data_IF_445757814781
#
_entry.id   IF_445757814781
#
_cell.length_a   1.000
_cell.length_b   1.000
_cell.length_c   1.000
_cell.angle_alpha   90.00
_cell.angle_beta   90.00
_cell.angle_gamma   90.00
#
_symmetry.space_group_name_H-M   'P 1'
#
loop_
_entity.id
_entity.type
_entity.pdbx_description
1 polymer ?
#
# COMPACT_ATOMS: atom_id res chain seq x y z
N UNK A 1 -65.15 17.90 -57.48
CA UNK A 1 -64.37 18.06 -55.96
C UNK A 1 -63.78 17.61 -55.48
N UNK A 2 -62.36 17.69 -55.15
CA UNK A 2 -62.32 16.48 -54.43
C UNK A 2 -61.27 17.40 -53.15
N UNK A 3 -62.10 16.47 -51.90
CA UNK A 3 -61.27 16.96 -50.11
C UNK A 3 -60.06 15.99 -50.15
N UNK A 4 -58.81 17.08 -49.72
CA UNK A 4 -57.92 16.50 -49.12
C UNK A 4 -57.98 16.44 -47.69
N UNK A 5 -57.58 15.47 -47.31
CA UNK A 5 -57.70 14.87 -45.61
C UNK A 5 -56.10 15.18 -45.52
N UNK A 6 -55.81 16.15 -44.92
CA UNK A 6 -54.48 15.98 -43.85
C UNK A 6 -54.00 15.20 -42.61
N UNK A 7 -53.39 14.68 -42.91
CA UNK A 7 -52.84 13.38 -41.26
C UNK A 7 -51.57 14.01 -40.94
N UNK A 8 -51.55 14.78 -39.88
CA UNK A 8 -51.18 15.19 -38.59
C UNK A 8 -50.23 14.16 -38.45
N UNK A 9 -48.81 13.56 -38.58
CA UNK A 9 -47.82 13.05 -37.92
C UNK A 9 -47.48 13.82 -36.28
N UNK A 10 -47.73 13.18 -35.60
CA UNK A 10 -47.60 13.11 -33.93
C UNK A 10 -45.91 12.92 -34.66
N UNK A 11 -44.47 13.45 -33.93
CA UNK A 11 -43.52 13.42 -33.28
C UNK A 11 -43.45 12.79 -32.01
N UNK A 12 -43.08 11.71 -31.58
CA UNK A 12 -42.82 11.24 -30.01
C UNK A 12 -41.47 11.69 -30.51
N UNK A 13 -40.93 12.39 -29.29
CA UNK A 13 -39.70 12.43 -29.06
C UNK A 13 -39.08 11.39 -27.60
N UNK A 14 -37.78 10.52 -28.54
CA UNK A 14 -37.34 9.49 -27.51
C UNK A 14 -36.92 10.27 -26.39
N UNK A 15 -37.35 10.41 -25.16
CA UNK A 15 -37.15 10.53 -23.79
C UNK A 15 -35.60 9.72 -23.14
N UNK A 16 -34.53 10.55 -24.01
CA UNK A 16 -32.93 10.09 -23.55
C UNK A 16 -32.82 9.73 -22.54
N UNK A 17 -32.53 9.19 -21.96
CA UNK A 17 -32.15 8.07 -20.29
C UNK A 17 -30.96 8.57 -20.56
N UNK A 18 -30.18 10.04 -20.07
CA UNK A 18 -28.88 10.61 -19.72
C UNK A 18 -28.52 9.48 -18.55
N UNK A 19 -27.79 8.53 -18.95
CA UNK A 19 -26.82 7.97 -17.99
C UNK A 19 -25.52 8.33 -18.26
N UNK A 20 -25.21 8.91 -16.83
CA UNK A 20 -24.06 9.48 -16.26
C UNK A 20 -23.33 8.69 -16.54
N UNK A 21 -22.21 8.32 -17.68
CA UNK A 21 -21.58 7.46 -17.71
C UNK A 21 -20.20 8.29 -16.95
N UNK A 22 -19.99 7.35 -15.76
CA UNK A 22 -18.86 7.60 -15.29
C UNK A 22 -17.64 6.69 -15.59
N UNK A 23 -16.50 7.82 -16.25
CA UNK A 23 -15.57 7.78 -16.69
C UNK A 23 -14.72 6.24 -16.16
N UNK A 24 -14.77 5.47 -16.89
CA UNK A 24 -13.61 4.25 -16.17
C UNK A 24 -12.67 5.28 -15.16
N UNK A 25 -12.95 4.69 -13.71
CA UNK A 25 -11.77 5.06 -12.93
C UNK A 25 -10.04 4.60 -13.30
N UNK A 26 -9.27 5.41 -13.80
CA UNK A 26 -8.13 5.48 -14.47
C UNK A 26 -7.39 4.46 -13.60
N UNK A 27 -6.74 3.03 -13.83
CA UNK A 27 -5.97 2.53 -12.93
C UNK A 27 -4.46 3.60 -13.07
N UNK A 28 -4.64 4.05 -11.48
CA UNK A 28 -3.41 4.94 -11.21
C UNK A 28 -2.11 3.74 -10.41
N UNK A 29 -2.29 2.82 -10.28
CA UNK A 29 -1.17 2.10 -9.90
C UNK A 29 0.21 1.83 -10.83
N UNK A 30 0.81 2.09 -10.34
CA UNK A 30 2.30 2.58 -11.38
C UNK A 30 2.75 4.01 -11.74
N UNK A 31 1.72 4.43 -11.24
CA UNK A 31 1.71 5.82 -12.00
C UNK A 31 2.65 6.86 -10.55
N UNK A 32 3.43 7.61 -11.39
CA UNK A 32 3.51 8.94 -10.18
C UNK A 32 2.76 9.54 -9.96
N UNK A 33 2.69 10.16 -8.94
CA UNK A 33 1.60 11.37 -8.07
C UNK A 33 2.37 12.58 -7.87
N UNK A 34 1.85 13.98 -8.01
CA UNK A 34 2.19 15.01 -7.16
C UNK A 34 1.09 15.45 -6.51
N UNK A 35 0.94 16.15 -5.20
CA UNK A 35 -0.51 17.11 -4.64
C UNK A 35 0.30 17.58 -3.66
N UNK A 36 -0.26 18.54 -3.01
CA UNK A 36 -0.29 19.56 -2.08
C UNK A 36 -1.51 19.13 -0.77
N UNK A 37 -0.42 18.48 0.72
CA UNK A 37 -1.17 18.29 1.65
C UNK A 37 -1.59 19.47 1.94
N UNK A 38 -2.78 19.43 3.06
CA UNK A 38 -3.25 20.25 4.19
C UNK A 38 -4.09 19.77 5.36
N UNK A 39 -3.20 19.64 5.77
CA UNK A 39 -3.95 18.41 7.16
C UNK A 39 -5.66 19.13 7.93
N UNK A 40 -5.27 20.28 8.42
CA UNK A 40 -6.60 21.44 8.89
C UNK A 40 -6.66 22.63 7.70
N UNK A 41 -7.77 23.36 8.29
CA UNK A 41 -7.97 24.71 8.19
C UNK A 41 -6.73 25.50 8.25
N UNK A 42 -5.98 25.97 9.05
CA UNK A 42 -5.11 26.37 10.01
C UNK A 42 -3.56 25.63 9.59
N UNK A 43 -3.37 24.79 9.31
CA UNK A 43 -2.12 24.17 9.10
C UNK A 43 -1.55 24.20 7.38
N UNK A 44 -0.17 24.75 7.44
CA UNK A 44 0.61 25.07 6.05
C UNK A 44 1.07 23.84 5.12
N UNK A 45 0.33 24.55 4.25
CA UNK A 45 0.12 23.38 2.85
C UNK A 45 2.01 22.74 2.44
N UNK A 46 1.75 21.55 2.57
CA UNK A 46 3.02 21.31 1.97
C UNK A 46 3.04 20.29 0.44
N UNK A 47 3.94 20.05 -0.20
CA UNK A 47 4.10 19.58 -1.51
C UNK A 47 4.39 18.35 -1.03
N UNK A 48 3.89 17.42 -2.21
CA UNK A 48 4.43 15.75 -1.51
C UNK A 48 4.40 15.24 -3.49
N UNK A 49 5.44 14.08 -3.51
CA UNK A 49 5.36 13.60 -5.05
C UNK A 49 5.63 12.14 -4.49
N UNK A 50 5.20 11.30 -5.38
CA UNK A 50 5.73 9.73 -4.73
C UNK A 50 4.99 8.73 -5.59
N UNK A 51 5.05 7.37 -5.27
CA UNK A 51 4.69 6.20 -6.45
C UNK A 51 3.31 5.19 -5.51
N UNK A 52 2.15 5.84 -6.93
CA UNK A 52 1.48 4.92 -6.39
C UNK A 52 1.42 3.38 -6.34
N UNK A 53 1.60 2.39 -5.37
CA UNK A 53 2.38 0.81 -5.63
C UNK A 53 1.09 -0.33 -5.73
N UNK A 54 -0.09 -0.16 -4.93
CA UNK A 54 -0.89 -1.07 -4.85
C UNK A 54 -2.31 -0.70 -4.76
N UNK A 55 -3.11 -0.64 -5.34
CA UNK A 55 -4.87 -0.52 -5.38
C UNK A 55 -5.14 -1.87 -4.25
N UNK A 56 -5.80 -1.43 -2.78
CA UNK A 56 -6.23 -2.50 -1.94
C UNK A 56 -7.50 -3.15 -2.69
N UNK A 57 -7.70 -4.37 -2.76
CA UNK A 57 -8.74 -5.15 -3.25
C UNK A 57 -10.06 -5.02 -2.11
N UNK A 58 -9.36 -5.07 -0.68
CA UNK A 58 -10.84 -5.33 0.28
C UNK A 58 -11.52 -3.50 0.24
N UNK A 59 -10.43 -2.48 -0.14
CA UNK A 59 -11.24 -1.19 0.19
C UNK A 59 -10.39 -0.27 -1.34
N UNK A 60 -10.83 -0.65 -2.37
CA UNK A 60 -10.79 -0.20 -3.64
C UNK A 60 -10.24 1.40 -3.71
N UNK A 61 -10.95 2.43 -2.46
CA UNK A 61 -10.58 3.75 -2.51
C UNK A 61 -9.37 4.01 -2.07
N UNK A 62 -8.53 2.82 -1.29
CA UNK A 62 -7.53 2.86 -0.80
C UNK A 62 -6.03 2.43 -1.42
N UNK A 63 -5.35 3.47 -1.62
CA UNK A 63 -3.91 3.20 -2.03
C UNK A 63 -3.11 2.79 -1.06
N UNK A 64 -1.62 2.28 -1.67
CA UNK A 64 -0.47 2.24 -0.95
C UNK A 64 0.33 3.08 -1.91
N UNK A 65 1.21 4.54 -1.36
CA UNK A 65 1.76 5.04 -1.97
C UNK A 65 3.06 5.05 -0.87
N UNK A 66 4.50 4.78 -1.90
CA UNK A 66 5.56 5.59 -1.12
C UNK A 66 5.98 6.70 -2.14
N UNK A 67 6.10 7.57 -1.03
CA UNK A 67 6.48 9.15 -1.16
C UNK A 67 8.32 9.30 -1.02
N UNK A 68 8.52 10.19 -2.17
CA UNK A 68 9.91 10.35 -2.02
C UNK A 68 10.28 11.61 -1.25
N UNK A 69 11.71 10.65 -0.52
CA UNK A 69 11.82 11.40 1.21
C UNK A 69 11.54 10.89 2.35
N UNK A 70 10.71 9.75 1.78
CA UNK A 70 9.99 9.00 3.35
C UNK A 70 10.21 7.30 2.98
N UNK A 71 10.58 6.85 4.15
CA UNK A 71 11.02 5.31 4.41
C UNK A 71 9.75 4.43 4.58
N UNK A 72 8.59 5.08 5.33
CA UNK A 72 7.19 4.44 5.49
C UNK A 72 6.45 4.42 3.99
N UNK A 73 5.54 3.31 4.25
CA UNK A 73 4.44 3.08 2.78
C UNK A 73 3.39 3.63 3.95
N UNK A 74 2.16 4.84 2.72
CA UNK A 74 1.28 5.78 3.28
C UNK A 74 0.06 4.61 2.91
N UNK A 75 -1.10 4.54 2.95
CA UNK A 75 -2.27 4.34 3.25
C UNK A 75 -3.23 5.67 3.11
N UNK A 76 -3.51 5.77 1.55
CA UNK A 76 -4.51 7.37 1.57
C UNK A 76 -6.06 7.09 0.44
N UNK A 77 -6.97 7.40 0.56
CA UNK A 77 -8.10 7.23 -0.20
C UNK A 77 -7.61 8.70 -0.98
N UNK A 78 -6.63 8.64 -1.70
CA UNK A 78 -6.23 9.67 -2.75
C UNK A 78 -6.80 10.48 -3.69
N UNK A 79 -8.10 9.79 -3.72
CA UNK A 79 -9.11 10.45 -5.02
C UNK A 79 -10.55 10.76 -4.32
N UNK A 80 -10.49 10.76 -3.00
CA UNK A 80 -11.53 11.07 -2.62
C UNK A 80 -11.11 11.85 -0.58
N UNK A 81 -9.61 12.15 -0.37
CA UNK A 81 -9.39 12.36 0.87
C UNK A 81 -9.07 14.00 0.70
N UNK A 82 -9.90 14.79 1.21
CA UNK A 82 -10.15 16.40 1.35
C UNK A 82 -8.90 17.26 1.63
N UNK A 83 -7.64 16.54 2.21
CA UNK A 83 -6.82 17.21 2.85
C UNK A 83 -5.67 17.23 1.73
N UNK A 84 -5.65 16.70 0.12
CA UNK A 84 -5.40 15.77 -0.87
C UNK A 84 -5.85 16.95 -2.26
N UNK A 85 -4.99 18.16 -2.11
CA UNK A 85 -5.14 19.18 -3.12
C UNK A 85 -4.36 19.31 -4.69
N UNK A 86 -5.34 19.16 -5.57
CA UNK A 86 -4.22 19.81 -6.68
C UNK A 86 -3.75 18.47 -7.26
N UNK A 87 -4.60 17.56 -6.79
CA UNK A 87 -4.01 15.74 -7.61
C UNK A 87 -3.64 15.66 -9.14
N UNK A 88 -1.97 15.81 -8.62
CA UNK A 88 -1.67 15.41 -10.57
C UNK A 88 -1.43 14.01 -10.76
N UNK A 89 -1.79 13.26 -11.70
CA UNK A 89 -1.38 12.01 -11.90
C UNK A 89 -0.52 11.89 -13.24
N UNK A 90 0.50 11.53 -13.33
CA UNK A 90 1.75 11.37 -14.55
C UNK A 90 1.41 9.90 -15.29
N UNK A 91 1.09 9.90 -16.43
CA UNK A 91 0.69 9.17 -16.93
C UNK A 91 1.84 7.46 -17.23
N UNK A 92 2.80 7.77 -17.06
CA UNK A 92 4.18 7.69 -17.53
C UNK A 92 3.80 6.62 -16.30
N UNK A 93 3.79 5.12 -16.24
CA UNK A 93 4.36 4.10 -15.50
C UNK A 93 5.90 3.93 -14.90
N UNK A 94 5.97 3.68 -14.01
CA UNK A 94 7.78 3.24 -13.73
C UNK A 94 7.72 1.85 -15.18
N UNK A 95 9.44 2.05 -15.61
CA UNK A 95 9.13 0.36 -16.04
C UNK A 95 9.64 -0.42 -15.38
N UNK A 96 9.20 -1.65 -15.90
CA UNK A 96 10.02 -2.47 -14.98
C UNK A 96 11.30 -2.87 -15.02
N UNK A 97 11.87 -3.13 -14.14
CA UNK A 97 13.21 -2.62 -13.93
C UNK A 97 13.88 -4.85 -14.04
N UNK A 98 14.71 -4.96 -14.64
CA UNK A 98 15.14 -6.72 -14.16
C UNK A 98 15.88 -6.73 -12.61
N UNK A 99 15.42 -7.57 -12.02
CA UNK A 99 16.45 -7.73 -10.86
C UNK A 99 17.79 -8.28 -11.29
N UNK A 100 18.56 -8.08 -11.11
CA UNK A 100 20.31 -8.58 -10.83
C UNK A 100 20.38 -10.19 -10.36
N UNK A 101 19.81 -10.33 -8.87
CA UNK A 101 19.62 -11.04 -8.02
C UNK A 101 18.59 -11.69 -7.71
N UNK A 102 17.90 -12.19 -8.36
CA UNK A 102 16.49 -12.82 -8.09
C UNK A 102 16.82 -13.88 -7.08
N UNK A 103 17.82 -14.45 -6.86
CA UNK A 103 18.06 -15.80 -6.02
C UNK A 103 17.74 -15.22 -4.87
N UNK A 104 18.74 -14.11 -4.45
CA UNK A 104 18.85 -13.49 -3.18
C UNK A 104 17.89 -12.57 -2.73
N UNK A 105 17.23 -12.13 -3.88
CA UNK A 105 15.83 -11.33 -3.37
C UNK A 105 15.06 -12.24 -2.81
N UNK A 106 14.53 -13.59 -3.78
CA UNK A 106 13.41 -14.49 -3.32
C UNK A 106 14.02 -15.00 -1.78
N UNK A 107 15.45 -15.28 -1.41
CA UNK A 107 16.23 -15.91 -0.11
C UNK A 107 15.80 -15.01 1.03
N UNK A 108 15.65 -13.32 0.38
CA UNK A 108 15.28 -12.92 1.66
C UNK A 108 13.61 -12.70 2.19
N UNK A 109 13.19 -13.04 0.99
CA UNK A 109 10.94 -12.92 1.67
C UNK A 109 10.78 -13.93 2.59
N UNK A 110 10.62 -13.21 3.35
CA UNK A 110 10.10 -13.90 4.87
C UNK A 110 10.88 -14.21 5.90
N UNK A 111 12.57 -13.52 5.55
CA UNK A 111 13.39 -13.67 6.76
C UNK A 111 13.76 -12.60 7.78
N UNK A 112 13.98 -13.07 8.87
CA UNK A 112 14.70 -11.87 9.77
C UNK A 112 16.18 -11.27 9.09
N UNK A 113 15.71 -10.29 9.27
CA UNK A 113 17.55 -9.26 8.82
C UNK A 113 17.99 -8.40 10.14
N UNK A 114 19.20 -8.36 10.20
CA UNK A 114 19.58 -6.96 11.01
C UNK A 114 20.06 -5.82 10.08
N UNK A 115 19.32 -5.01 10.11
CA UNK A 115 19.79 -3.57 8.86
C UNK A 115 19.79 -2.67 9.72
N UNK A 116 21.41 -2.33 9.60
CA UNK A 116 22.00 -0.81 10.00
C UNK A 116 21.87 0.23 9.43
N UNK A 117 21.62 1.21 10.47
CA UNK A 117 21.15 2.60 10.01
C UNK A 117 22.57 3.21 10.48
N UNK A 118 22.59 4.03 9.95
CA UNK A 118 23.71 5.55 10.47
C UNK A 118 22.87 6.87 10.96
N UNK A 119 23.32 7.01 12.42
CA UNK A 119 23.16 7.51 13.32
C UNK A 119 23.99 9.45 13.03
N UNK A 120 23.29 9.98 13.77
CA UNK A 120 23.87 11.68 13.64
C UNK A 120 24.91 11.56 13.91
N UNK A 121 25.54 10.89 14.88
CA UNK A 121 26.98 10.94 15.34
C UNK A 121 27.71 9.66 14.66
N UNK A 122 27.32 9.45 13.60
CA UNK A 122 28.08 8.16 12.63
C UNK A 122 28.69 7.13 13.29
N UNK A 123 27.93 6.80 14.08
CA UNK A 123 27.68 5.46 14.41
C UNK A 123 26.63 4.13 13.91
N UNK A 124 26.46 3.16 13.80
CA UNK A 124 25.72 2.31 13.34
C UNK A 124 24.68 1.52 14.33
N UNK A 125 23.24 1.63 14.05
CA UNK A 125 22.42 1.13 14.94
C UNK A 125 21.45 0.33 14.20
N UNK A 126 21.81 -1.41 14.89
CA UNK A 126 20.85 -2.56 14.43
C UNK A 126 19.82 -2.54 14.66
N UNK A 127 18.98 -2.89 13.83
CA UNK A 127 17.34 -3.08 14.01
C UNK A 127 17.08 -4.73 13.00
N UNK A 128 16.53 -5.65 13.85
CA UNK A 128 15.86 -6.15 13.82
C UNK A 128 14.52 -6.39 12.59
N UNK A 129 14.59 -6.79 11.38
CA UNK A 129 13.18 -6.56 10.96
C UNK A 129 12.78 -7.92 10.12
N UNK A 130 11.74 -7.82 9.96
CA UNK A 130 10.95 -8.90 9.05
C UNK A 130 10.99 -8.74 7.51
N UNK A 131 11.29 -9.19 6.61
CA UNK A 131 11.16 -8.57 5.02
C UNK A 131 10.29 -9.54 4.59
N UNK A 132 8.68 -8.73 4.01
CA UNK A 132 7.48 -9.22 3.90
C UNK A 132 6.94 -9.59 2.43
N UNK A 133 7.87 -8.40 1.40
CA UNK A 133 7.26 -8.67 0.09
C UNK A 133 8.09 -8.08 -0.54
N UNK A 134 8.08 -8.33 -1.91
CA UNK A 134 8.89 -7.17 -3.57
C UNK A 134 7.61 -6.66 -3.69
N UNK A 135 7.79 -5.43 -4.05
CA UNK A 135 7.08 -4.57 -4.31
C UNK A 135 6.70 -5.07 -6.35
N UNK A 136 5.36 -5.18 -6.88
CA UNK A 136 5.14 -5.78 -8.09
C UNK A 136 5.90 -4.36 -9.44
N UNK A 137 5.46 -3.35 -8.54
CA UNK A 137 5.71 -2.04 -9.68
C UNK A 137 7.60 -1.57 -9.59
N UNK A 138 8.23 -1.82 -8.09
CA UNK A 138 9.22 -1.31 -8.25
C UNK A 138 10.01 -2.64 -7.34
N UNK A 139 10.79 -3.54 -8.28
CA UNK A 139 10.82 -5.12 -8.09
C UNK A 139 12.21 -4.67 -6.62
N UNK A 140 13.10 -3.95 -7.34
CA UNK A 140 14.11 -3.71 -6.18
C UNK A 140 13.75 -3.26 -5.01
N UNK A 141 12.67 -3.10 -4.44
CA UNK A 141 12.18 -2.57 -3.43
C UNK A 141 11.93 -3.76 -2.70
N UNK A 142 11.57 -3.97 -1.43
CA UNK A 142 10.95 -4.43 -0.43
C UNK A 142 10.05 -3.95 1.09
N UNK A 143 8.88 -4.21 0.87
CA UNK A 143 8.27 -4.42 2.14
C UNK A 143 9.18 -5.11 3.08
N UNK A 144 9.28 -4.33 4.23
CA UNK A 144 10.12 -4.55 5.63
C UNK A 144 8.84 -3.89 6.44
N UNK A 145 9.13 -4.61 8.33
CA UNK A 145 8.47 -4.41 8.95
C UNK A 145 10.11 -4.22 9.76
N UNK A 146 10.31 -3.33 11.50
CA UNK A 146 10.80 -3.93 12.79
C UNK A 146 10.19 -3.73 13.85
N UNK A 147 11.08 -4.50 14.44
CA UNK A 147 10.62 -5.27 15.92
C UNK A 147 10.22 -3.38 17.09
N UNK A 148 11.03 -3.17 16.55
CA UNK A 148 11.08 -1.31 17.43
C UNK A 148 9.46 -0.70 16.90
N UNK A 149 9.56 -0.95 15.89
CA UNK A 149 8.21 0.10 15.02
C UNK A 149 7.89 -0.68 14.38
N UNK A 150 6.61 -1.18 14.14
CA UNK A 150 5.71 -2.18 13.71
C UNK A 150 5.17 -1.41 12.31
N UNK A 151 5.14 -0.67 11.51
CA UNK A 151 5.04 0.54 10.52
C UNK A 151 5.66 -0.30 9.48
N UNK A 152 5.14 -0.08 7.94
CA UNK A 152 5.20 -0.75 7.11
C UNK A 152 6.28 0.25 6.19
N UNK A 153 7.57 -0.28 6.21
CA UNK A 153 8.83 0.45 5.48
C UNK A 153 8.93 0.07 3.95
N UNK A 154 9.72 0.51 3.18
CA UNK A 154 10.25 -0.06 1.76
C UNK A 154 11.57 0.40 1.32
N UNK A 155 12.51 -0.81 1.33
CA UNK A 155 13.84 0.25 1.10
C UNK A 155 14.24 -0.83 -0.27
N UNK A 156 15.79 -0.43 -0.31
CA UNK A 156 16.17 -1.54 -1.57
C UNK A 156 17.01 -2.70 -0.88
N UNK A 157 16.70 -3.52 0.02
CA UNK A 157 17.29 -4.67 0.67
C UNK A 157 18.91 -4.88 -0.07
N UNK A 158 18.60 -4.84 -1.41
CA UNK A 158 19.47 -6.09 -2.42
C UNK A 158 20.68 -4.81 -1.71
N UNK A 159 20.91 -3.57 -2.25
CA UNK A 159 21.83 -2.84 -2.07
C UNK A 159 22.57 -2.35 -0.59
N UNK A 160 21.39 -2.42 -0.05
CA UNK A 160 22.10 -3.04 1.55
C UNK A 160 22.52 -3.88 2.15
N UNK A 161 22.24 -5.02 1.87
CA UNK A 161 22.76 -6.10 1.64
C UNK A 161 24.45 -5.96 1.30
N UNK A 162 24.45 -5.71 0.09
CA UNK A 162 25.79 -5.67 -0.92
C UNK A 162 26.83 -4.68 -0.07
N UNK A 163 26.24 -3.52 0.24
CA UNK A 163 27.06 -2.59 1.08
C UNK A 163 27.42 -3.15 2.63
N UNK A 164 26.98 -4.36 2.96
CA UNK A 164 27.24 -4.97 4.03
C UNK A 164 26.31 -4.23 5.44
N UNK A 165 25.37 -3.61 4.82
CA UNK A 165 24.66 -2.78 5.77
C UNK A 165 23.41 -3.21 6.16
N UNK A 166 22.82 -4.81 5.49
CA UNK A 166 22.08 -5.61 5.74
C UNK A 166 22.59 -6.90 6.05
N UNK A 167 22.15 -7.84 7.09
CA UNK A 167 22.72 -9.06 7.37
C UNK A 167 21.09 -10.15 7.33
N UNK A 168 21.21 -11.20 6.60
CA UNK A 168 19.76 -12.10 6.80
C UNK A 168 20.53 -12.64 8.30
N UNK A 169 19.76 -13.00 9.15
CA UNK A 169 19.54 -13.41 10.59
C UNK A 169 19.20 -15.19 9.80
N UNK A 170 20.31 -16.08 10.86
CA UNK A 170 20.19 -17.69 10.90
C UNK A 170 18.29 -17.88 11.13
N UNK A 171 17.87 -18.81 10.89
CA UNK A 171 16.35 -19.04 11.51
C UNK A 171 16.52 -19.72 13.15
N UNK A 172 16.26 -18.73 13.76
CA UNK A 172 16.45 -19.32 14.89
C UNK A 172 15.64 -20.88 15.09
N UNK A 173 16.39 -21.71 15.17
CA UNK A 173 16.18 -23.41 15.67
C UNK A 173 14.96 -23.34 16.85
N UNK A 174 14.04 -23.39 16.01
CA UNK A 174 12.32 -23.31 16.98
C UNK A 174 11.15 -23.47 15.90
N UNK A 175 11.28 -24.24 14.90
CA UNK A 175 9.74 -24.83 14.19
C UNK A 175 9.78 -23.66 12.73
N UNK A 176 10.35 -24.44 12.02
CA UNK A 176 9.51 -24.43 10.63
C UNK A 176 8.73 -26.00 10.66
N UNK A 177 7.69 -25.47 11.61
CA UNK A 177 6.41 -26.46 10.73
C UNK A 177 6.07 -25.82 9.83
N UNK A 178 6.59 -26.36 8.55
CA UNK A 178 5.69 -26.88 7.12
C UNK A 178 4.22 -26.92 7.92
N UNK A 179 3.02 -25.92 7.95
CA UNK A 179 1.70 -26.39 8.98
C UNK A 179 1.43 -27.18 6.85
N UNK A 180 1.30 -28.47 6.89
CA UNK A 180 0.53 -29.01 6.06
C UNK A 180 -0.86 -28.21 5.61
N UNK A 181 -0.79 -27.77 4.05
CA UNK A 181 -1.92 -26.85 4.04
C UNK A 181 -3.33 -28.18 4.85
N UNK A 182 -4.02 -27.75 5.59
CA UNK A 182 -4.86 -28.55 5.96
C UNK A 182 -5.61 -27.64 7.74
N UNK A 183 -5.93 -26.23 7.16
CA UNK A 183 -6.74 -25.52 7.45
C UNK A 183 -6.71 -24.49 6.96
N UNK A 184 -7.93 -23.98 6.41
CA UNK A 184 -8.13 -22.68 5.78
C UNK A 184 -8.44 -22.02 6.87
N UNK A 185 -7.84 -21.47 7.75
CA UNK A 185 -8.19 -20.67 8.97
C UNK A 185 -8.39 -19.49 7.78
N UNK A 186 -10.14 -19.02 8.31
CA UNK A 186 -10.49 -17.83 7.68
C UNK A 186 -9.72 -16.51 7.51
N UNK A 187 -9.01 -16.34 6.65
CA UNK A 187 -8.08 -15.07 5.94
C UNK A 187 -8.98 -13.95 7.01
N UNK A 188 -8.26 -13.20 7.86
CA UNK A 188 -8.51 -11.58 8.40
C UNK A 188 -8.70 -10.48 7.36
N UNK A 189 -8.54 -10.62 6.19
CA UNK A 189 -8.43 -9.91 5.20
C UNK A 189 -10.12 -9.43 5.12
N UNK A 190 -9.88 -7.87 5.02
CA UNK A 190 -11.11 -7.18 5.15
C UNK A 190 -11.87 -7.65 6.53
N UNK A 191 -11.49 -7.78 7.71
CA UNK A 191 -12.28 -7.58 9.04
C UNK A 191 -12.00 -6.64 9.59
N UNK A 192 -12.73 -6.42 10.54
CA UNK A 192 -12.43 -4.93 11.14
C UNK A 192 -11.38 -5.59 12.53
N UNK A 193 -10.75 -4.71 13.09
CA UNK A 193 -9.95 -4.27 14.13
C UNK A 193 -10.19 -3.62 14.95
N UNK A 194 -9.83 -3.99 16.37
CA UNK A 194 -10.03 -2.73 17.21
C UNK A 194 -8.46 -3.18 18.54
N UNK A 195 -7.44 -2.18 18.54
CA UNK A 195 -6.15 -2.15 19.15
C UNK A 195 -6.76 -1.43 20.19
N UNK A 196 -5.95 -1.61 21.59
CA UNK A 196 -6.19 -1.00 22.59
C UNK A 196 -4.27 -0.67 22.97
N UNK A 197 -4.33 0.37 23.14
CA UNK A 197 -2.40 1.16 23.86
C UNK A 197 -2.63 0.68 25.21
N UNK A 198 -1.35 0.37 25.81
CA UNK A 198 -1.20 0.50 27.21
C UNK A 198 -1.95 1.69 28.08
N UNK A 199 -2.23 2.97 27.32
CA UNK A 199 -2.55 4.17 28.17
C UNK A 199 -4.13 3.86 27.70
N UNK A 200 -4.56 2.81 27.08
CA UNK A 200 -6.16 2.69 27.21
C UNK A 200 -6.70 3.23 26.01
N UNK A 201 -5.85 4.03 25.25
CA UNK A 201 -6.84 4.35 23.65
C UNK A 201 -7.20 3.23 22.78
N UNK A 202 -8.26 3.29 22.74
CA UNK A 202 -8.49 2.42 21.36
C UNK A 202 -8.53 2.77 20.24
N UNK A 203 -8.06 1.63 19.08
CA UNK A 203 -7.81 2.56 17.76
C UNK A 203 -8.70 1.52 17.17
N UNK A 204 -9.63 1.88 15.91
CA UNK A 204 -10.25 0.97 15.28
C UNK A 204 -9.41 1.10 14.17
N UNK A 205 -9.64 -0.22 12.92
CA UNK A 205 -8.53 -0.28 11.99
C UNK A 205 -9.39 -1.43 10.76
N UNK A 206 -9.03 -1.60 10.05
CA UNK A 206 -9.26 -3.00 8.66
C UNK A 206 -7.90 -3.92 8.77
N UNK A 207 -8.08 -4.89 8.79
CA UNK A 207 -6.90 -5.91 8.27
C UNK A 207 -7.21 -5.61 6.57
N UNK A 208 -5.69 -5.30 6.27
CA UNK A 208 -6.00 -4.72 4.33
C UNK A 208 -5.33 -5.82 3.58
N UNK A 209 -4.50 -6.84 4.11
CA UNK A 209 -3.81 -8.07 3.39
C UNK A 209 -2.78 -8.98 4.18
N UNK A 210 -2.71 -10.25 3.76
CA UNK A 210 -1.77 -11.09 4.79
C UNK A 210 -0.63 -11.47 3.69
N UNK A 211 0.55 -11.43 4.63
CA UNK A 211 1.72 -11.88 4.10
C UNK A 211 2.05 -12.81 3.73
N UNK A 212 1.87 -13.26 2.47
CA UNK A 212 2.09 -14.76 1.80
C UNK A 212 3.15 -15.85 2.33
N UNK A 213 4.66 -14.66 2.39
CA UNK A 213 5.84 -15.44 3.16
C UNK A 213 5.79 -15.65 4.48
N UNK A 214 4.67 -15.20 5.06
CA UNK A 214 4.43 -15.50 6.78
C UNK A 214 3.03 -15.32 6.39
N UNK A 215 1.84 -16.17 6.83
CA UNK A 215 0.56 -16.11 7.00
C UNK A 215 -0.24 -15.67 8.33
N UNK A 216 0.84 -15.85 9.46
CA UNK A 216 0.46 -15.12 10.64
C UNK A 216 0.38 -13.59 10.23
N UNK A 217 1.19 -12.39 9.57
CA UNK A 217 2.08 -11.55 9.49
C UNK A 217 0.43 -10.89 8.60
N UNK A 218 0.46 -9.74 8.93
CA UNK A 218 -1.01 -9.32 8.62
C UNK A 218 -0.65 -7.82 8.01
N UNK A 219 -1.29 -6.58 7.59
CA UNK A 219 -1.27 -5.21 7.18
C UNK A 219 -2.43 -4.98 7.61
N UNK A 220 -2.46 -3.93 8.72
CA UNK A 220 -3.75 -2.91 9.20
C UNK A 220 -3.49 -1.39 8.92
N UNK A 221 -4.48 -1.13 8.71
CA UNK A 221 -4.64 0.27 8.14
C UNK A 221 -5.76 0.84 9.19
N UNK A 222 -5.45 1.80 10.11
CA UNK A 222 -5.98 2.40 10.83
C UNK A 222 -6.62 3.65 10.54
N UNK A 223 -8.16 3.86 11.73
CA UNK A 223 -8.78 4.94 10.85
C UNK A 223 -7.91 6.08 10.92
N UNK A 224 -7.53 6.50 12.08
CA UNK A 224 -7.08 7.69 12.39
C UNK A 224 -5.62 7.99 12.17
N UNK A 225 -5.00 7.32 11.11
CA UNK A 225 -3.58 7.31 10.70
C UNK A 225 -3.71 6.57 9.08
N UNK A 226 -2.46 7.38 8.64
CA UNK A 226 -1.90 7.10 7.60
C UNK A 226 -0.90 6.02 6.73
N UNK A 227 -0.26 5.85 8.38
CA UNK A 227 0.86 4.47 8.31
C UNK A 227 0.12 3.03 8.16
N UNK A 228 0.70 2.14 7.52
CA UNK A 228 -0.02 0.64 7.69
C UNK A 228 1.21 0.02 8.18
N UNK A 229 0.51 -0.63 9.13
CA UNK A 229 0.71 -0.79 10.63
C UNK A 229 0.75 -2.52 10.44
N UNK A 230 2.16 -3.29 10.90
CA UNK A 230 2.14 -5.07 10.35
C UNK A 230 2.09 -5.67 11.62
N UNK A 231 1.31 -6.87 12.02
CA UNK A 231 1.07 -7.51 13.09
C UNK A 231 1.44 -8.57 13.07
N UNK A 232 1.53 -9.66 13.61
CA UNK A 232 1.70 -11.00 13.71
C UNK A 232 0.65 -11.15 14.23
N UNK A 233 -0.74 -11.95 14.22
CA UNK A 233 -2.16 -11.84 14.59
C UNK A 233 -2.45 -13.59 15.24
N UNK A 234 -1.06 -14.47 15.82
CA UNK A 234 -1.01 -15.67 15.97
C UNK A 234 -0.43 -16.10 17.66
#
# INVERSE_FOLDING_TARGET
MKKKSSHKNKNRHPVGLSGSIIPPVRNIVGCRIKHKWKEDCDSPVSDWSGTVLEQIQVNPSLYLIKYDGFDCVYGLEILRDERVQGLEIFPDKIAPYRISDARLAERMLGRVVEHQFETDDGSKNGWKGLVLARTSIMPTWFFITYEKDPVLYMYQLLEDYKAGDLQILPDSDGLTEVTEAGDVCDSLVGKQVEYENENGTQRTGRVIHQVQAKPSVYFIKFDDDYHIYVYDMI
#
